data_IF_152211515221
#
_entry.id   IF_152211515221
#
_cell.length_a   1.000
_cell.length_b   1.000
_cell.length_c   1.000
_cell.angle_alpha   90.00
_cell.angle_beta   90.00
_cell.angle_gamma   90.00
#
_symmetry.space_group_name_H-M   'P 1'
#
loop_
_entity.id
_entity.type
_entity.pdbx_description
1 polymer ?
#
# COMPACT_ATOMS: atom_id res chain seq x y z
N UNK A 1 -2.51 13.55 -5.91
CA UNK A 1 -3.13 13.70 -4.45
C UNK A 1 -2.01 14.01 -3.15
N UNK A 2 -2.17 14.43 -2.37
CA UNK A 2 -1.66 14.37 -0.94
C UNK A 2 -2.27 13.88 -0.08
N UNK A 3 -1.49 13.67 1.24
CA UNK A 3 -2.23 12.98 2.16
C UNK A 3 -3.35 13.47 2.86
N UNK A 4 -3.60 14.96 3.25
CA UNK A 4 -5.22 15.26 3.18
C UNK A 4 -6.32 14.73 2.66
N UNK A 5 -6.15 15.12 1.18
CA UNK A 5 -6.89 14.49 -0.13
C UNK A 5 -7.30 13.44 0.31
N UNK A 6 -6.10 12.59 0.52
CA UNK A 6 -6.29 10.96 0.66
C UNK A 6 -7.42 10.51 1.99
N UNK A 7 -7.11 10.94 2.76
CA UNK A 7 -7.99 10.79 4.25
C UNK A 7 -9.13 10.98 3.77
N UNK A 8 -9.24 12.45 3.83
CA UNK A 8 -10.61 12.85 3.20
C UNK A 8 -11.53 11.87 2.58
N UNK A 9 -10.43 10.94 0.97
CA UNK A 9 -11.16 10.23 0.23
C UNK A 9 -11.71 9.74 0.70
N UNK A 10 -11.05 8.83 2.06
CA UNK A 10 -11.73 7.41 2.21
C UNK A 10 -12.29 7.10 3.65
N UNK A 11 -12.37 9.06 4.45
CA UNK A 11 -13.78 9.63 4.85
C UNK A 11 -15.10 9.20 4.17
N UNK A 12 -14.68 10.51 3.07
CA UNK A 12 -16.49 10.72 2.65
C UNK A 12 -16.48 8.99 1.16
N UNK A 13 -15.52 8.24 0.83
CA UNK A 13 -16.36 7.31 -0.16
C UNK A 13 -16.87 6.09 1.16
N UNK A 14 -17.64 4.95 0.53
CA UNK A 14 -17.91 3.65 1.26
C UNK A 14 -16.43 2.66 0.51
N UNK A 15 -16.45 2.71 -0.83
CA UNK A 15 -15.71 1.75 -1.25
C UNK A 15 -14.19 2.86 -2.07
N UNK A 16 -13.52 1.71 -2.38
CA UNK A 16 -12.15 1.99 -2.91
C UNK A 16 -12.50 2.77 -4.49
N UNK A 17 -12.06 3.79 -4.87
CA UNK A 17 -12.38 4.27 -6.26
C UNK A 17 -10.59 3.49 -7.21
N UNK A 18 -11.55 2.51 -8.13
CA UNK A 18 -10.99 1.77 -9.29
C UNK A 18 -9.65 2.55 -9.53
N UNK A 19 -10.19 4.03 -10.20
CA UNK A 19 -8.99 5.06 -10.77
C UNK A 19 -7.54 5.12 -9.69
N UNK A 20 -7.71 4.92 -8.62
CA UNK A 20 -6.99 4.99 -7.75
C UNK A 20 -5.80 4.15 -8.69
N UNK A 21 -3.96 4.53 -8.04
CA UNK A 21 -2.85 3.63 -8.30
C UNK A 21 -3.04 2.50 -7.18
N UNK A 22 -2.72 0.69 -7.70
CA UNK A 22 -2.92 0.17 -6.92
C UNK A 22 -2.23 0.54 -5.63
N UNK A 23 -0.81 0.92 -5.08
CA UNK A 23 0.01 0.86 -4.17
C UNK A 23 -1.32 2.02 -2.87
N UNK A 24 -2.30 3.22 -3.85
CA UNK A 24 -3.11 3.74 -3.05
C UNK A 24 -4.43 3.16 -2.79
N UNK A 25 -4.93 2.23 -3.38
CA UNK A 25 -5.79 1.02 -3.65
C UNK A 25 -4.98 0.20 -2.29
N UNK A 26 -3.97 -0.25 -2.48
CA UNK A 26 -4.01 -0.97 -0.96
C UNK A 26 -3.82 -0.09 0.48
N UNK A 27 -3.12 1.00 0.40
CA UNK A 27 -3.22 1.81 1.37
C UNK A 27 -5.00 2.06 1.79
N UNK A 28 -5.90 2.39 0.74
CA UNK A 28 -7.16 2.29 1.59
C UNK A 28 -7.16 1.64 2.43
N UNK A 29 -7.62 0.05 1.88
CA UNK A 29 -7.71 -1.13 2.53
C UNK A 29 -6.72 -1.66 4.23
N UNK A 30 -5.47 -0.88 3.86
CA UNK A 30 -4.64 -1.01 5.09
C UNK A 30 -5.49 0.26 6.38
N UNK A 31 -5.66 1.39 5.53
CA UNK A 31 -5.81 2.32 6.50
C UNK A 31 -7.59 1.82 7.37
N UNK A 32 -8.86 1.29 6.64
CA UNK A 32 -9.96 0.39 7.27
C UNK A 32 -9.32 -0.99 7.92
N UNK A 33 -8.27 -1.53 8.14
CA UNK A 33 -8.40 -2.69 9.13
C UNK A 33 -8.02 -3.96 8.02
N UNK A 34 -8.32 -3.90 6.73
CA UNK A 34 -8.75 -4.95 5.80
C UNK A 34 -7.12 -5.33 5.27
N UNK A 35 -6.40 -6.23 5.69
CA UNK A 35 -4.71 -6.05 5.60
C UNK A 35 -4.71 -7.03 4.19
N UNK A 36 -5.36 -8.36 4.57
CA UNK A 36 -5.38 -8.92 3.79
C UNK A 36 -5.56 -8.48 2.09
N UNK A 37 -6.61 -7.88 2.19
CA UNK A 37 -6.79 -7.07 0.55
C UNK A 37 -5.71 -6.24 0.20
N UNK A 38 -5.06 -5.78 1.46
CA UNK A 38 -4.23 -4.81 0.67
C UNK A 38 -2.87 -5.34 0.07
N UNK A 39 -2.72 -6.76 0.55
CA UNK A 39 -1.71 -7.62 0.14
C UNK A 39 -2.04 -8.10 -0.72
N UNK A 40 -3.48 -8.47 -1.08
CA UNK A 40 -3.76 -8.99 -2.69
C UNK A 40 -3.43 -8.06 -3.54
N UNK A 41 -4.04 -6.86 -3.23
CA UNK A 41 -3.68 -5.43 -4.50
C UNK A 41 -2.26 -5.18 -5.17
N UNK A 42 -1.35 -5.14 -4.35
CA UNK A 42 -0.04 -4.90 -4.46
C UNK A 42 0.64 -6.30 -4.92
N UNK A 43 0.34 -6.98 -4.15
CA UNK A 43 0.94 -8.67 -5.03
C UNK A 43 0.86 -8.90 -6.28
N UNK A 44 -0.32 -8.29 -6.65
CA UNK A 44 -0.80 -8.14 -7.90
C UNK A 44 -0.54 -7.24 -8.70
N UNK A 45 0.12 -6.29 -8.48
CA UNK A 45 0.79 -5.09 -9.00
C UNK A 45 2.24 -5.00 -9.53
N UNK A 46 2.65 -4.47 -10.23
CA UNK A 46 4.49 -4.97 -11.23
C UNK A 46 5.06 -3.56 -10.96
N UNK A 47 4.10 -2.47 -10.43
CA UNK A 47 5.21 -0.91 -10.26
C UNK A 47 5.35 -0.62 -8.55
N UNK A 48 6.76 0.22 -9.40
CA UNK A 48 7.36 0.38 -8.08
C UNK A 48 6.85 0.98 -6.72
N UNK A 49 5.87 1.98 -7.09
CA UNK A 49 4.87 2.20 -6.06
C UNK A 49 4.41 1.24 -5.23
N UNK A 50 3.54 0.08 -5.45
CA UNK A 50 3.10 -0.69 -5.17
C UNK A 50 4.19 -1.85 -4.53
N UNK A 51 5.36 -1.94 -4.62
CA UNK A 51 5.96 -2.42 -4.44
C UNK A 51 6.65 -1.82 -3.12
N UNK A 52 6.69 -0.56 -2.89
CA UNK A 52 7.04 0.27 -1.83
C UNK A 52 5.85 0.21 -0.67
N UNK A 53 4.68 0.12 -1.10
CA UNK A 53 3.41 -0.17 -0.33
C UNK A 53 3.77 -1.70 0.31
N UNK A 54 3.71 -2.47 -0.65
CA UNK A 54 4.60 -4.02 0.17
C UNK A 54 5.43 -4.22 1.00
N UNK A 55 6.61 -3.28 0.61
CA UNK A 55 7.44 -3.18 1.71
C UNK A 55 7.10 -2.80 3.00
N UNK A 56 6.20 -1.31 3.14
CA UNK A 56 5.57 -1.07 4.55
C UNK A 56 4.70 -1.67 5.04
N UNK A 57 3.66 -2.93 4.11
CA UNK A 57 3.06 -3.43 5.19
C UNK A 57 3.52 -4.88 5.74
N UNK A 58 4.85 -5.50 5.17
CA UNK A 58 5.32 -6.56 5.46
C UNK A 58 6.40 -5.80 6.88
N UNK A 59 6.67 -4.96 6.93
CA UNK A 59 7.34 -4.17 7.92
C UNK A 59 6.15 -3.93 9.02
N UNK A 60 5.26 -3.60 8.71
CA UNK A 60 4.40 -3.24 9.84
C UNK A 60 3.63 -4.69 10.93
N UNK A 61 3.80 -6.23 10.15
CA UNK A 61 3.64 -6.60 10.28
C UNK A 61 4.76 -7.74 11.16
N UNK A 62 5.91 -7.14 10.78
CA UNK A 62 7.17 -7.34 11.54
C UNK A 62 7.59 -8.21 10.83
N UNK A 63 7.83 -8.71 9.33
CA UNK A 63 8.52 -9.41 8.64
C UNK A 63 9.62 -8.64 7.89
N UNK A 64 10.87 -8.28 8.51
CA UNK A 64 11.46 -7.32 8.04
C UNK A 64 12.35 -7.88 6.46
N UNK A 65 12.31 -9.18 6.42
CA UNK A 65 13.14 -9.74 5.79
C UNK A 65 12.46 -9.87 4.47
N UNK A 66 10.83 -9.93 4.20
CA UNK A 66 10.07 -9.81 3.18
C UNK A 66 9.95 -8.02 2.75
N UNK A 67 9.84 -7.29 3.72
CA UNK A 67 10.37 -5.99 3.54
C UNK A 67 11.51 -5.38 3.24
N UNK A 68 12.42 -6.28 3.76
CA UNK A 68 13.59 -5.38 2.93
C UNK A 68 14.03 -5.86 1.36
N UNK A 69 13.13 -7.14 1.09
CA UNK A 69 12.94 -7.44 -0.83
C UNK A 69 12.17 -6.55 -0.98
N UNK A 70 10.71 -6.20 -1.11
CA UNK A 70 10.09 -5.55 -1.56
C UNK A 70 10.25 -3.44 -1.42
N UNK A 71 11.19 -3.19 -0.67
CA UNK A 71 11.93 -2.16 -0.60
C UNK A 71 12.94 -2.44 -1.71
N UNK A 72 13.82 -3.00 -1.76
CA UNK A 72 14.90 -3.28 -3.20
C UNK A 72 13.98 -3.31 -4.56
N UNK A 73 12.64 -3.88 -4.60
CA UNK A 73 12.42 -3.76 -5.52
C UNK A 73 11.67 -2.46 -6.16
N UNK A 74 11.44 -1.74 -4.98
CA UNK A 74 10.81 -0.58 -5.19
C UNK A 74 11.84 0.97 -5.40
N UNK A 75 13.10 0.31 -5.18
CA UNK A 75 14.31 1.43 -5.52
C UNK A 75 14.42 2.57 -3.89
N UNK A 76 13.40 2.78 -3.26
CA UNK A 76 12.79 3.15 -2.11
C UNK A 76 13.63 2.57 -1.33
N UNK A 77 14.02 3.85 -0.10
CA UNK A 77 14.56 3.51 1.25
C UNK A 77 13.81 3.02 1.96
N UNK A 78 14.78 1.99 2.89
CA UNK A 78 13.99 1.55 3.55
C UNK A 78 14.03 2.51 5.25
N UNK A 79 13.04 2.50 5.88
CA UNK A 79 13.12 3.32 7.42
C UNK A 79 12.95 2.38 8.23
#
# INVERSE_FOLDING_TARGET
MNTEEFLRLIEKQRLCPQTLPKGLQAMWYDNKGDWSKAHEIVANASDADSAWVHAYLHRKEGDLNNAHFWYQCSGQPEF
#
